data_IF_047142228233
#
_entry.id   IF_047142228233
#
_cell.length_a   1.000
_cell.length_b   1.000
_cell.length_c   1.000
_cell.angle_alpha   90.00
_cell.angle_beta   90.00
_cell.angle_gamma   90.00
#
_symmetry.space_group_name_H-M   'P 1'
#
loop_
_entity.id
_entity.type
_entity.pdbx_description
1 polymer ?
#
# COMPACT_ATOMS: atom_id res chain seq x y z
N UNK A 1 5.26 9.82 7.09
CA UNK A 1 6.02 9.56 7.99
C UNK A 1 7.05 8.63 8.01
N UNK A 2 8.19 8.63 8.90
CA UNK A 2 8.81 7.93 8.48
C UNK A 2 8.77 5.98 8.15
N UNK A 3 9.33 5.69 7.38
CA UNK A 3 9.74 3.69 6.75
C UNK A 3 9.83 2.98 8.43
N UNK A 4 8.91 3.37 9.38
CA UNK A 4 9.32 2.44 10.42
C UNK A 4 8.08 1.32 10.72
N UNK A 5 8.58 0.31 10.61
CA UNK A 5 7.33 -0.84 11.05
C UNK A 5 6.05 0.04 12.28
N UNK A 6 6.42 -0.04 13.43
CA UNK A 6 5.62 0.92 13.87
C UNK A 6 4.46 2.10 13.81
N UNK A 7 4.86 2.38 12.45
CA UNK A 7 4.10 3.69 11.71
C UNK A 7 3.24 2.85 10.69
N UNK A 8 3.25 1.14 10.35
CA UNK A 8 2.22 0.89 9.64
C UNK A 8 0.91 0.67 10.17
N UNK A 9 0.84 0.44 11.63
CA UNK A 9 -0.63 0.47 12.12
C UNK A 9 -0.30 1.75 12.43
N UNK A 10 -0.15 2.77 12.22
CA UNK A 10 -0.87 4.33 12.36
C UNK A 10 -1.06 4.42 11.32
N UNK A 11 -0.74 4.29 9.79
CA UNK A 11 -1.09 4.22 8.75
C UNK A 11 -2.53 3.58 8.38
N UNK A 12 -2.28 2.31 8.45
CA UNK A 12 -3.94 1.80 8.36
C UNK A 12 -4.94 2.64 9.28
N UNK A 13 -4.73 2.80 10.15
CA UNK A 13 -5.63 3.60 11.45
C UNK A 13 -5.99 4.74 10.85
N UNK A 14 -5.41 5.68 10.39
CA UNK A 14 -5.47 7.19 9.99
C UNK A 14 -6.13 6.95 8.87
N UNK A 15 -6.21 6.17 8.04
CA UNK A 15 -6.69 6.30 6.44
C UNK A 15 -8.36 5.16 6.40
N UNK A 16 -7.84 4.29 7.56
CA UNK A 16 -9.21 3.66 7.66
C UNK A 16 -10.33 5.15 8.50
N UNK A 17 -9.75 5.12 9.35
CA UNK A 17 -10.48 6.77 10.27
C UNK A 17 -10.77 7.32 9.00
N UNK A 18 -10.27 8.04 8.40
CA UNK A 18 -10.93 8.66 6.85
C UNK A 18 -11.66 7.99 6.15
N UNK A 19 -11.56 6.92 5.42
CA UNK A 19 -12.65 6.12 4.70
C UNK A 19 -13.87 5.73 6.11
N UNK A 20 -14.06 5.39 7.18
CA UNK A 20 -14.97 5.46 7.99
C UNK A 20 -16.06 6.85 7.42
N UNK A 21 -15.54 7.90 7.40
CA UNK A 21 -16.90 9.04 7.08
C UNK A 21 -17.65 8.76 6.00
N UNK A 22 -17.18 7.41 5.03
CA UNK A 22 -18.47 7.35 4.36
C UNK A 22 -19.10 6.03 4.58
N UNK A 23 -19.62 6.07 5.97
CA UNK A 23 -20.06 4.62 6.52
C UNK A 23 -19.86 3.30 5.45
N UNK A 24 -18.40 2.72 5.44
CA UNK A 24 -18.55 1.61 4.87
C UNK A 24 -19.06 0.63 5.53
N UNK A 25 -19.29 -0.59 5.41
CA UNK A 25 -19.07 -2.28 6.43
C UNK A 25 -17.68 -2.52 6.78
N UNK A 26 -17.73 -3.24 8.18
CA UNK A 26 -16.67 -3.34 8.70
C UNK A 26 -15.64 -4.06 7.67
N UNK A 27 -16.44 -5.28 6.68
CA UNK A 27 -15.59 -5.72 5.94
C UNK A 27 -14.79 -4.57 5.08
N UNK A 28 -15.41 -3.84 4.31
CA UNK A 28 -14.84 -2.86 3.53
C UNK A 28 -13.86 -2.15 4.23
N UNK A 29 -14.15 -1.69 5.50
CA UNK A 29 -13.01 -1.44 6.43
C UNK A 29 -11.55 -1.89 6.73
N UNK A 30 -12.15 -2.87 6.91
CA UNK A 30 -10.83 -4.07 7.37
C UNK A 30 -9.74 -4.26 5.89
N UNK A 31 -10.59 -4.29 4.35
CA UNK A 31 -10.04 -4.47 3.44
C UNK A 31 -9.15 -3.32 3.07
N UNK A 32 -9.66 -2.49 3.21
CA UNK A 32 -8.64 -0.99 3.19
C UNK A 32 -7.82 -0.87 3.69
N UNK A 33 -7.90 -0.97 5.52
CA UNK A 33 -6.35 -0.80 6.67
C UNK A 33 -5.62 -2.26 5.71
N UNK A 34 -6.16 -3.53 5.45
CA UNK A 34 -5.22 -4.78 4.77
C UNK A 34 -4.48 -4.11 3.61
N UNK A 35 -4.84 -3.44 2.46
CA UNK A 35 -4.34 -2.52 1.57
C UNK A 35 -3.38 -2.06 1.98
N UNK A 36 -3.57 -1.08 2.64
CA UNK A 36 -2.91 0.13 2.83
C UNK A 36 -1.39 -0.62 3.80
N UNK A 37 -1.81 -1.25 4.63
CA UNK A 37 -0.87 -2.55 5.52
C UNK A 37 0.24 -3.17 4.89
N UNK A 38 -0.44 -3.51 3.37
CA UNK A 38 0.86 -4.18 2.34
C UNK A 38 1.67 -3.20 1.41
N UNK A 39 0.69 -2.23 1.31
CA UNK A 39 1.02 -0.96 0.38
C UNK A 39 2.26 -0.48 1.31
N UNK A 40 2.60 0.09 2.71
CA UNK A 40 3.38 0.49 3.61
C UNK A 40 4.37 -0.61 3.62
N UNK A 41 4.08 -1.84 3.97
CA UNK A 41 5.57 -3.32 4.13
C UNK A 41 6.10 -3.22 2.86
N UNK A 42 5.46 -2.63 1.87
CA UNK A 42 6.31 -2.48 0.45
C UNK A 42 6.86 -1.61 0.71
N UNK A 43 6.76 -0.23 1.23
CA UNK A 43 7.86 0.82 0.98
C UNK A 43 8.95 0.18 1.72
N UNK A 44 8.83 0.13 2.95
CA UNK A 44 9.78 -0.56 4.24
C UNK A 44 10.90 -1.24 3.85
N UNK A 45 10.28 -2.57 3.16
CA UNK A 45 10.60 -3.95 2.98
C UNK A 45 11.72 -3.60 1.40
N UNK A 46 10.76 -3.30 0.56
CA UNK A 46 11.53 -3.05 -0.67
C UNK A 46 11.82 -2.28 -1.23
N UNK A 47 11.49 -0.80 -0.66
CA UNK A 47 11.72 0.34 -1.19
C UNK A 47 13.37 0.45 -0.42
N UNK A 48 13.27 0.55 0.89
CA UNK A 48 14.28 0.68 1.62
C UNK A 48 15.04 -0.15 2.40
N UNK A 49 14.69 -1.54 1.61
CA UNK A 49 15.37 -2.78 2.17
C UNK A 49 15.50 -3.17 3.64
N UNK A 50 14.13 -2.85 4.71
CA UNK A 50 14.08 -3.44 5.64
C UNK A 50 14.99 -1.47 6.59
N UNK A 51 15.73 -1.13 6.11
CA UNK A 51 16.58 -0.28 6.82
C UNK A 51 15.17 0.96 7.19
N UNK A 52 15.07 1.71 8.24
CA UNK A 52 14.12 1.97 9.34
C UNK A 52 14.31 3.76 8.86
N UNK A 53 14.60 4.09 7.88
CA UNK A 53 15.55 5.44 6.92
C UNK A 53 14.77 5.40 5.64
N UNK A 54 14.06 6.63 5.71
CA UNK A 54 13.06 6.67 4.54
C UNK A 54 12.24 7.15 4.71
N UNK A 55 11.17 8.09 3.74
CA UNK A 55 9.45 8.46 3.89
C UNK A 55 8.70 7.75 3.25
N UNK A 56 7.28 7.09 4.09
CA UNK A 56 6.28 7.03 3.01
C UNK A 56 5.04 8.58 3.06
N UNK A 57 4.88 9.23 2.35
CA UNK A 57 4.03 9.71 1.72
C UNK A 57 3.17 9.34 1.56
N UNK A 58 1.63 9.48 2.16
CA UNK A 58 0.45 8.97 1.78
C UNK A 58 -0.60 9.94 2.39
N UNK A 59 -1.44 10.32 0.38
CA UNK A 59 -2.27 11.17 0.27
C UNK A 59 -3.55 10.35 0.27
N UNK A 60 -5.04 10.81 0.85
CA UNK A 60 -6.03 10.04 0.84
C UNK A 60 -6.80 11.32 0.31
N UNK A 61 -7.74 10.96 -0.40
CA UNK A 61 -8.81 11.79 -0.83
C UNK A 61 -10.42 11.05 -1.03
N UNK A 62 -11.57 11.91 -0.57
CA UNK A 62 -12.93 11.56 -0.77
C UNK A 62 -13.58 11.76 -1.33
N UNK A 63 -14.12 11.23 -2.33
CA UNK A 63 -15.75 11.88 -3.47
C UNK A 63 -16.64 11.25 -2.88
N UNK A 64 -17.49 11.74 -2.63
CA UNK A 64 -18.80 10.99 -2.63
C UNK A 64 -19.07 9.37 -1.74
N UNK A 65 -18.47 8.55 -2.87
CA UNK A 65 -18.93 6.95 -2.33
C UNK A 65 -17.63 6.39 -2.69
N UNK A 66 -16.59 7.28 -2.70
CA UNK A 66 -15.05 6.38 -3.34
C UNK A 66 -13.61 7.18 -2.19
N UNK A 67 -13.07 6.25 -1.77
CA UNK A 67 -11.56 6.37 -1.09
C UNK A 67 -10.49 6.27 -2.62
N UNK A 68 -9.36 7.27 -2.51
CA UNK A 68 -8.33 6.94 -3.06
C UNK A 68 -7.06 7.02 -1.79
N UNK A 69 -6.37 6.18 -2.36
CA UNK A 69 -4.97 6.30 -1.25
C UNK A 69 -4.55 6.68 -2.43
N UNK A 70 -3.04 7.01 -2.29
CA UNK A 70 -1.97 7.12 -2.87
C UNK A 70 -0.39 6.85 -1.88
N UNK A 71 0.34 6.68 -2.14
CA UNK A 71 1.10 5.54 -1.01
C UNK A 71 2.09 5.84 -2.09
N UNK A 72 3.22 6.58 -1.27
CA UNK A 72 4.42 7.13 -2.49
C UNK A 72 5.62 6.88 -1.33
N UNK A 73 7.04 5.93 -2.13
CA UNK A 73 7.96 5.91 -1.32
C UNK A 73 9.16 6.29 -2.44
N UNK A 74 10.44 6.89 -1.54
CA UNK A 74 11.29 7.38 -2.34
C UNK A 74 12.52 6.24 -2.41
N UNK A 75 12.19 5.19 -2.48
CA UNK A 75 13.31 4.10 -2.00
C UNK A 75 14.04 3.99 -3.61
N UNK A 76 14.28 2.66 -3.63
CA UNK A 76 15.24 1.85 -4.85
C UNK A 76 14.05 1.95 -6.25
N UNK A 77 12.94 2.04 -6.19
CA UNK A 77 12.05 1.51 -7.57
C UNK A 77 11.81 0.38 -7.46
N UNK A 78 10.97 -0.02 -8.86
CA UNK A 78 10.70 -1.86 -8.80
C UNK A 78 11.10 -1.12 -10.64
N UNK A 79 11.63 -2.76 -10.79
CA UNK A 79 12.33 -2.43 -12.55
C UNK A 79 11.52 -2.63 -13.41
N UNK A 80 10.49 -3.67 -12.85
CA UNK A 80 9.85 -4.63 -13.45
C UNK A 80 8.36 -4.36 -12.67
N UNK A 81 7.65 -3.25 -13.18
CA UNK A 81 6.49 -3.67 -12.29
C UNK A 81 5.10 -4.43 -12.62
N UNK A 82 4.99 -5.10 -13.99
CA UNK A 82 4.19 -5.93 -14.20
C UNK A 82 4.76 -7.32 -13.63
N UNK A 83 5.75 -7.65 -13.75
CA UNK A 83 5.93 -8.85 -12.85
C UNK A 83 6.47 -8.82 -11.49
N UNK A 84 6.71 -7.35 -11.15
CA UNK A 84 6.36 -7.40 -9.77
C UNK A 84 4.62 -7.63 -8.89
N UNK A 85 4.22 -7.16 -9.63
CA UNK A 85 2.07 -7.38 -9.51
C UNK A 85 2.19 -8.59 -9.84
N UNK A 86 2.76 -9.71 -10.04
CA UNK A 86 2.53 -10.93 -10.52
C UNK A 86 2.32 -11.88 -9.29
N UNK A 87 1.92 -12.74 -8.62
CA UNK A 87 1.46 -13.86 -7.60
C UNK A 87 2.68 -14.22 -7.13
N UNK A 88 2.94 -14.39 -5.66
CA UNK A 88 4.49 -14.95 -5.28
C UNK A 88 5.75 -14.50 -5.94
N UNK A 89 5.78 -12.87 -6.97
CA UNK A 89 6.71 -12.71 -7.18
C UNK A 89 7.50 -12.11 -6.18
N UNK A 90 8.64 -12.39 -5.58
CA UNK A 90 9.65 -11.29 -4.31
C UNK A 90 10.98 -11.05 -4.34
N UNK A 91 11.70 -9.81 -4.67
CA UNK A 91 13.04 -9.34 -4.85
C UNK A 91 13.66 -10.26 -3.50
N UNK A 92 12.88 -10.53 -2.28
CA UNK A 92 13.63 -10.55 -1.10
C UNK A 92 13.57 -12.33 -1.04
N UNK A 93 14.96 -12.89 -1.58
CA UNK A 93 15.48 -14.05 -1.17
C UNK A 93 15.08 -14.84 0.31
N UNK A 94 15.00 -16.02 0.65
CA UNK A 94 14.97 -16.52 2.47
C UNK A 94 13.28 -17.00 2.34
N UNK A 95 12.47 -16.90 1.61
CA UNK A 95 11.01 -17.28 2.24
C UNK A 95 10.31 -16.42 2.69
N UNK A 96 10.59 -16.11 3.87
CA UNK A 96 10.18 -14.91 4.41
C UNK A 96 9.14 -14.19 4.12
N UNK A 97 8.63 -13.71 2.85
CA UNK A 97 8.22 -12.70 2.32
C UNK A 97 7.15 -14.07 1.08
N UNK A 98 5.71 -13.97 1.40
CA UNK A 98 5.41 -14.77 0.00
C UNK A 98 5.09 -14.33 -1.00
N UNK A 99 5.54 -12.74 -1.34
CA UNK A 99 4.83 -12.27 -3.17
C UNK A 99 3.85 -12.05 -3.09
N UNK A 100 2.77 -11.92 -1.71
CA UNK A 100 0.91 -11.68 -2.22
C UNK A 100 1.00 -10.58 -2.14
N UNK A 101 1.68 -9.48 -1.81
CA UNK A 101 1.28 -7.97 -0.82
C UNK A 101 0.42 -6.82 -2.51
N UNK A 102 0.83 -7.61 -3.78
CA UNK A 102 0.05 -6.79 -4.42
C UNK A 102 -1.29 -7.45 -4.76
N UNK A 103 -1.38 -9.12 -4.88
CA UNK A 103 -2.68 -9.34 -5.04
C UNK A 103 -3.39 -9.56 -3.61
N UNK A 104 -3.08 -9.73 -2.40
CA UNK A 104 -3.91 -8.80 -1.58
C UNK A 104 -4.93 -7.44 -1.89
N UNK A 105 -3.57 -6.54 -2.55
CA UNK A 105 -4.22 -5.75 -2.78
C UNK A 105 -5.40 -5.14 -3.81
N UNK A 106 -5.36 -5.98 -4.66
CA UNK A 106 -6.16 -5.98 -6.07
C UNK A 106 -7.19 -7.13 -5.40
N UNK A 107 -7.15 -7.78 -4.62
CA UNK A 107 -7.91 -8.53 -4.32
C UNK A 107 -9.41 -7.09 -3.26
N UNK A 108 -8.77 -6.52 -2.43
CA UNK A 108 -9.54 -5.79 -1.39
C UNK A 108 -9.78 -4.17 -1.97
N UNK A 109 -9.02 -4.17 -3.16
CA UNK A 109 -9.45 -2.56 -3.84
C UNK A 109 -9.76 -2.72 -5.15
N UNK A 110 -11.37 -1.73 -5.36
CA UNK A 110 -11.45 -1.55 -6.52
C UNK A 110 -10.70 -1.52 -7.59
N UNK A 111 -9.29 -1.08 -7.55
CA UNK A 111 -8.22 -0.15 -8.85
C UNK A 111 -7.03 -0.76 -7.63
N UNK A 112 -5.70 -0.66 -8.42
CA UNK A 112 -4.78 -0.80 -8.04
C UNK A 112 -4.22 -0.42 -9.12
N UNK A 113 -3.39 0.98 -8.88
CA UNK A 113 -2.04 1.37 -10.19
C UNK A 113 -1.12 1.65 -9.28
N UNK A 114 0.05 1.08 -9.92
CA UNK A 114 1.46 0.90 -10.16
C UNK A 114 2.42 1.59 -11.18
N UNK A 115 2.85 2.77 -10.12
CA UNK A 115 3.76 3.86 -10.86
C UNK A 115 5.42 3.85 -10.29
N UNK A 116 6.32 3.18 -11.21
CA UNK A 116 7.51 3.34 -10.23
C UNK A 116 8.86 3.82 -11.43
N UNK A 117 9.67 4.11 -10.88
CA UNK A 117 10.76 4.85 -11.66
C UNK A 117 11.94 4.41 -10.28
N UNK A 118 13.66 4.83 -10.74
CA UNK A 118 14.26 4.45 -10.39
C UNK A 118 14.59 5.94 -9.40
N UNK A 119 14.28 5.81 -7.44
CA UNK A 119 13.82 6.77 -6.81
C UNK A 119 13.01 7.06 -6.00
N UNK A 120 11.96 6.51 -7.10
CA UNK A 120 10.24 6.75 -6.77
C UNK A 120 9.34 5.81 -6.96
N UNK A 121 8.53 5.35 -5.91
CA UNK A 121 7.36 4.52 -6.28
C UNK A 121 6.01 4.83 -5.56
N UNK A 122 4.97 4.92 -6.47
CA UNK A 122 3.70 5.10 -5.75
C UNK A 122 2.28 4.35 -6.45
N UNK A 123 1.69 3.74 -5.45
CA UNK A 123 0.84 2.54 -5.47
C UNK A 123 -0.61 3.37 -5.00
N UNK A 124 -1.45 3.81 -6.07
CA UNK A 124 -2.69 4.32 -6.25
C UNK A 124 -3.68 2.81 -5.60
N UNK A 125 -4.41 3.46 -4.39
CA UNK A 125 -5.35 2.17 -4.26
C UNK A 125 -7.05 3.15 -4.30
N UNK A 126 -7.82 2.65 -5.14
CA UNK A 126 -9.50 2.88 -4.92
C UNK A 126 -10.30 2.10 -4.81
N UNK A 127 -10.85 2.77 -3.63
CA UNK A 127 -12.24 1.53 -2.79
C UNK A 127 -13.33 2.66 -3.17
N UNK A 128 -14.82 1.32 -3.22
CA UNK A 128 -15.95 2.16 -3.72
C UNK A 128 -16.51 1.75 -2.18
N UNK A 129 -17.72 2.81 -1.54
CA UNK A 129 -18.81 2.03 -0.71
C UNK A 129 -19.70 1.76 -1.32
N UNK A 130 -20.71 0.41 -1.76
CA UNK A 130 -21.42 0.32 -1.68
C UNK A 130 -22.89 1.08 -1.47
#
# INVERSE_FOLDING_TARGET
>A
MQAQSQNEKLARNVVGAFFAQLNPTVEQLEDVKTAVSEAVTNCIVHAYGGRQEGKVHIICQLSERTLCVCITDYGRGIEDVEKAMQPFYTTVSGGERSGMGFTVMQAFCDSVEVQSREGETTVKLTKKVA
#
